data_IF_962646809856
#
_entry.id   IF_962646809856
#
_cell.length_a   1.000
_cell.length_b   1.000
_cell.length_c   1.000
_cell.angle_alpha   90.00
_cell.angle_beta   90.00
_cell.angle_gamma   90.00
#
_symmetry.space_group_name_H-M   'P 1'
#
loop_
_entity.id
_entity.type
_entity.pdbx_description
1 polymer ?
#
# COMPACT_ATOMS: atom_id res chain seq x y z
N UNK A 1 52.36 -11.89 22.79
CA UNK A 1 51.67 -11.54 21.22
C UNK A 1 49.83 -11.55 21.56
N UNK A 2 49.45 -11.00 20.63
CA UNK A 2 48.34 -9.57 20.66
C UNK A 2 47.14 -10.94 20.25
N UNK A 3 46.95 -11.54 21.00
CA UNK A 3 45.01 -11.99 20.76
C UNK A 3 43.80 -11.16 21.18
N UNK A 4 44.16 -10.54 22.58
CA UNK A 4 42.59 -9.67 23.12
C UNK A 4 42.58 -8.85 22.44
N UNK A 5 42.61 -8.16 21.43
CA UNK A 5 41.79 -6.74 21.07
C UNK A 5 40.56 -6.92 19.74
N UNK A 6 40.65 -8.04 18.95
CA UNK A 6 40.54 -8.25 17.90
C UNK A 6 39.01 -8.81 17.95
N UNK A 7 38.48 -9.39 19.31
CA UNK A 7 37.10 -9.65 19.75
C UNK A 7 36.33 -8.55 19.85
N UNK A 8 36.65 -6.95 20.53
CA UNK A 8 36.30 -6.26 20.78
C UNK A 8 35.62 -5.58 19.83
N UNK A 9 36.12 -5.15 18.46
CA UNK A 9 35.78 -4.03 17.44
C UNK A 9 34.97 -5.55 16.50
N UNK A 10 34.80 -6.66 16.47
CA UNK A 10 33.83 -7.27 16.05
C UNK A 10 32.52 -6.80 16.61
N UNK A 11 32.66 -7.21 17.88
CA UNK A 11 30.74 -6.38 18.92
C UNK A 11 30.40 -5.27 18.53
N UNK A 12 31.41 -4.03 18.21
CA UNK A 12 31.07 -2.60 18.29
C UNK A 12 30.57 -2.79 16.75
N UNK A 13 30.57 -3.51 15.46
CA UNK A 13 30.41 -3.13 14.56
C UNK A 13 28.80 -3.99 14.22
N UNK A 14 28.59 -5.09 14.54
CA UNK A 14 27.65 -6.07 14.45
C UNK A 14 26.32 -4.92 15.57
N UNK A 15 26.78 -4.41 16.58
CA UNK A 15 25.47 -3.68 17.38
C UNK A 15 25.56 -2.37 16.46
N UNK A 16 25.97 -1.77 16.15
CA UNK A 16 25.72 -0.81 15.09
C UNK A 16 24.70 -0.85 13.89
N UNK A 17 25.16 -1.88 13.21
CA UNK A 17 24.40 -2.09 12.04
C UNK A 17 23.21 -2.47 12.07
N UNK A 18 22.96 -3.28 13.51
CA UNK A 18 21.60 -4.03 13.82
C UNK A 18 20.64 -2.63 14.55
N UNK A 19 21.12 -2.25 15.28
CA UNK A 19 20.45 -0.82 15.53
C UNK A 19 19.68 0.19 14.50
N UNK A 20 20.53 0.14 13.57
CA UNK A 20 20.05 1.42 12.18
C UNK A 20 19.39 0.31 11.42
N UNK A 21 19.37 -1.13 11.23
CA UNK A 21 18.35 -1.62 10.20
C UNK A 21 17.06 -1.71 10.97
N UNK A 22 16.67 -1.77 12.66
CA UNK A 22 15.73 -1.68 13.36
C UNK A 22 15.03 -0.32 13.46
N UNK A 23 16.07 0.33 13.41
CA UNK A 23 15.06 2.05 12.93
C UNK A 23 14.90 2.22 11.68
N UNK A 24 15.48 1.80 10.79
CA UNK A 24 14.63 1.70 9.26
C UNK A 24 13.66 1.39 9.49
N UNK A 25 13.45 0.17 9.72
CA UNK A 25 12.25 -0.93 9.95
C UNK A 25 11.08 -0.34 10.81
N UNK A 26 11.18 0.56 11.69
CA UNK A 26 10.51 1.08 12.72
C UNK A 26 9.99 2.83 11.57
N UNK A 27 10.83 3.61 10.66
CA UNK A 27 10.94 4.41 10.05
C UNK A 27 10.03 3.97 9.22
N UNK A 28 9.79 2.49 8.37
CA UNK A 28 9.09 2.39 7.64
C UNK A 28 7.42 1.84 7.74
N UNK A 29 7.44 1.40 9.14
CA UNK A 29 6.50 1.16 9.98
C UNK A 29 5.36 2.38 9.82
N UNK A 30 6.44 3.36 10.43
CA UNK A 30 5.46 4.69 10.67
C UNK A 30 5.11 5.40 9.18
N UNK A 31 5.81 5.15 8.21
CA UNK A 31 5.47 6.30 7.03
C UNK A 31 4.72 5.30 6.22
N UNK A 32 4.20 3.78 6.66
CA UNK A 32 3.23 3.75 5.78
C UNK A 32 1.63 3.42 6.74
N UNK A 33 1.85 3.79 7.84
CA UNK A 33 1.14 3.89 9.03
C UNK A 33 0.50 5.31 8.50
N UNK A 34 1.42 6.16 8.43
CA UNK A 34 0.91 7.44 8.19
C UNK A 34 0.62 7.80 6.88
N UNK A 35 0.80 6.87 5.70
CA UNK A 35 0.04 7.23 4.17
C UNK A 35 -1.04 6.35 4.30
N UNK A 36 -1.06 5.22 4.82
CA UNK A 36 -2.21 4.82 5.06
C UNK A 36 -3.45 6.01 5.96
N UNK A 37 -2.97 6.23 6.77
CA UNK A 37 -3.99 7.76 7.57
C UNK A 37 -4.31 8.60 6.57
N UNK A 38 -3.29 9.28 6.08
CA UNK A 38 -3.52 10.14 4.68
C UNK A 38 -4.77 9.84 3.95
N UNK A 39 -4.23 8.70 3.45
CA UNK A 39 -5.55 8.71 2.17
C UNK A 39 -6.74 8.56 2.91
N UNK A 40 -6.90 7.84 4.20
CA UNK A 40 -8.17 7.50 4.61
C UNK A 40 -9.25 8.87 4.85
N UNK A 41 -8.31 9.55 5.18
CA UNK A 41 -8.70 10.78 5.71
C UNK A 41 -9.22 12.02 4.40
N UNK A 42 -8.31 11.69 3.33
CA UNK A 42 -8.81 12.55 1.91
C UNK A 42 -9.74 12.18 1.75
N UNK A 43 -11.01 13.15 1.19
CA UNK A 43 -12.17 13.02 0.73
C UNK A 43 -12.32 12.32 -1.08
N UNK A 44 -13.38 11.65 -1.13
CA UNK A 44 -13.29 10.60 -2.22
C UNK A 44 -12.30 9.57 -2.48
N UNK A 45 -11.08 9.56 -1.38
CA UNK A 45 -10.49 8.70 -1.39
C UNK A 45 -11.02 7.27 -0.59
N UNK A 46 -11.46 5.87 -1.78
CA UNK A 46 -12.06 4.70 -1.69
C UNK A 46 -11.09 3.83 -1.22
N UNK A 47 -11.29 2.62 0.00
CA UNK A 47 -10.55 1.42 -0.10
C UNK A 47 -9.68 0.73 -1.30
N UNK A 48 -10.10 0.79 -1.96
CA UNK A 48 -9.67 0.32 -3.54
C UNK A 48 -7.94 0.95 -3.89
N UNK A 49 -8.27 2.64 -3.81
CA UNK A 49 -6.67 3.69 -3.78
C UNK A 49 -6.29 3.11 -2.93
N UNK A 50 -6.54 2.90 -1.63
CA UNK A 50 -5.70 2.78 -0.15
C UNK A 50 -4.77 1.78 -0.66
N UNK A 51 -5.52 0.24 -1.45
CA UNK A 51 -4.82 -0.82 -1.49
C UNK A 51 -4.15 -0.56 -2.19
N UNK A 52 -4.45 -0.37 -3.88
CA UNK A 52 -3.66 -0.26 -4.90
C UNK A 52 -2.08 0.83 -4.86
N UNK A 53 -2.06 1.82 -3.64
CA UNK A 53 -1.12 2.49 -3.35
C UNK A 53 -0.39 2.04 -2.27
N UNK A 54 -0.41 1.08 -1.22
CA UNK A 54 -0.24 0.29 -0.59
C UNK A 54 0.21 -0.52 -1.00
N UNK A 55 0.19 -1.51 -2.11
CA UNK A 55 0.49 -2.58 -3.35
C UNK A 55 1.63 -1.77 -4.08
N UNK A 56 1.32 -0.61 -4.83
CA UNK A 56 2.68 -0.01 -4.99
C UNK A 56 3.95 0.01 -4.45
N UNK A 57 3.70 0.77 -3.21
CA UNK A 57 4.70 1.30 -2.33
C UNK A 57 5.79 -0.62 -1.88
N UNK A 58 4.63 -1.46 -1.38
CA UNK A 58 4.98 -2.80 -1.33
C UNK A 58 6.17 -3.48 -1.89
N UNK A 59 5.12 -3.33 -3.62
CA UNK A 59 5.88 -3.89 -4.65
C UNK A 59 7.26 -3.15 -4.98
N UNK A 60 7.21 -2.18 -4.61
CA UNK A 60 9.01 -1.30 -4.82
C UNK A 60 9.64 -1.43 -3.72
N UNK A 61 9.03 -1.73 -2.25
CA UNK A 61 10.14 -1.85 -1.53
C UNK A 61 10.75 -3.31 -2.01
N UNK A 62 9.97 -4.12 -2.47
CA UNK A 62 10.47 -5.22 -2.45
C UNK A 62 11.08 -5.63 -3.50
N UNK A 63 11.00 -4.91 -4.81
CA UNK A 63 11.95 -5.06 -5.97
C UNK A 63 13.28 -4.41 -5.47
N UNK A 64 13.11 -3.44 -4.83
CA UNK A 64 14.53 -2.37 -4.95
C UNK A 64 15.07 -2.27 -3.74
N UNK A 65 14.57 -2.94 -2.99
CA UNK A 65 14.98 -3.14 -0.98
C UNK A 65 15.17 -1.97 -0.67
N UNK A 66 14.92 -0.45 -0.74
CA UNK A 66 14.84 0.87 -0.72
C UNK A 66 14.07 1.08 0.27
N UNK A 67 14.40 1.99 1.22
CA UNK A 67 13.26 2.80 1.90
C UNK A 67 12.35 3.38 1.14
N UNK A 68 10.72 3.43 1.60
CA UNK A 68 10.02 3.84 1.05
C UNK A 68 9.85 5.61 0.93
N UNK A 69 10.81 6.40 2.16
CA UNK A 69 10.88 7.66 2.22
C UNK A 69 11.88 8.30 1.34
N UNK A 70 12.68 7.03 0.64
CA UNK A 70 14.33 7.38 0.06
C UNK A 70 13.26 7.39 -1.83
N UNK A 71 12.49 6.78 -1.86
CA UNK A 71 12.02 6.31 -3.18
C UNK A 71 10.77 7.31 -3.58
N UNK A 72 9.84 7.52 -2.38
CA UNK A 72 8.72 7.74 -2.48
C UNK A 72 8.71 9.77 -1.88
N UNK A 73 9.73 9.68 -0.77
CA UNK A 73 9.51 10.91 -0.17
C UNK A 73 8.57 10.81 0.90
N UNK A 74 8.30 12.27 1.23
CA UNK A 74 7.42 12.15 2.27
C UNK A 74 5.88 11.37 2.25
N UNK A 75 5.43 11.09 3.08
CA UNK A 75 4.14 9.53 3.08
C UNK A 75 2.82 10.84 3.12
N UNK A 76 2.53 12.12 3.35
CA UNK A 76 1.57 13.04 3.35
C UNK A 76 1.57 13.58 2.43
N UNK A 77 3.06 13.84 1.62
CA UNK A 77 2.84 14.54 -0.08
C UNK A 77 2.48 13.30 -1.23
N UNK A 78 3.32 11.90 -0.81
CA UNK A 78 2.53 11.41 -1.65
C UNK A 78 1.45 10.39 -1.70
N UNK A 79 0.94 10.62 -0.42
CA UNK A 79 -0.96 10.56 -0.03
C UNK A 79 -1.64 11.46 -0.81
N UNK A 80 -1.77 12.76 -1.02
CA UNK A 80 -1.96 13.95 -1.59
C UNK A 80 -1.76 13.30 -3.61
N UNK A 81 -0.70 13.39 -3.38
CA UNK A 81 -0.40 13.05 -5.06
C UNK A 81 -0.47 11.77 -5.80
N UNK A 82 -0.95 10.97 -4.52
CA UNK A 82 -1.61 9.33 -5.14
C UNK A 82 -3.22 9.57 -5.18
N UNK A 83 -4.19 10.26 -4.04
CA UNK A 83 -5.43 10.74 -4.20
C UNK A 83 -5.83 11.25 -4.88
N UNK A 84 -4.72 12.38 -5.58
CA UNK A 84 -5.13 13.34 -6.70
C UNK A 84 -5.38 12.56 -7.87
N UNK A 85 -4.13 11.90 -8.42
CA UNK A 85 -3.96 10.90 -9.47
C UNK A 85 -4.86 9.81 -9.39
N UNK A 86 -5.38 9.31 -8.47
CA UNK A 86 -6.58 7.83 -8.76
C UNK A 86 -7.74 8.33 -8.22
N UNK A 87 -8.38 9.32 -7.46
CA UNK A 87 -9.49 9.46 -7.24
C UNK A 87 -10.68 9.52 -8.59
N UNK A 88 -10.33 10.46 -9.44
CA UNK A 88 -11.15 10.43 -10.31
C UNK A 88 -10.81 9.45 -11.80
N UNK A 89 -9.90 8.18 -11.43
CA UNK A 89 -9.58 7.22 -12.24
C UNK A 89 -10.53 6.62 -11.38
N UNK A 90 -10.41 6.47 -10.24
CA UNK A 90 -11.22 4.90 -9.53
C UNK A 90 -12.92 5.33 -9.63
N UNK A 91 -13.21 6.71 -9.82
CA UNK A 91 -14.90 6.93 -10.13
C UNK A 91 -15.23 6.51 -11.13
N UNK A 92 -13.94 6.83 -12.34
CA UNK A 92 -14.60 6.04 -13.36
C UNK A 92 -14.71 4.28 -13.68
N UNK A 93 -13.59 4.14 -13.35
CA UNK A 93 -13.54 2.51 -13.38
C UNK A 93 -14.40 2.11 -12.46
N UNK A 94 -15.35 2.71 -11.43
CA UNK A 94 -16.22 2.19 -10.58
C UNK A 94 -17.90 2.23 -11.58
N UNK A 95 -17.94 3.55 -12.03
CA UNK A 95 -19.32 3.71 -12.74
C UNK A 95 -19.27 2.60 -13.39
N UNK A 96 -17.93 2.38 -14.56
CA UNK A 96 -18.04 0.79 -15.42
C UNK A 96 -18.08 -0.46 -14.60
N UNK A 97 -17.69 -0.73 -13.34
CA UNK A 97 -17.95 -1.70 -12.66
C UNK A 97 -19.14 -2.07 -12.00
N UNK A 98 -20.06 -0.52 -11.80
CA UNK A 98 -21.50 -0.86 -10.92
C UNK A 98 -22.48 -1.40 -12.12
N UNK A 99 -22.00 -0.58 -13.69
CA UNK A 99 -22.97 -0.78 -15.01
C UNK A 99 -23.30 -2.32 -15.23
N UNK A 100 -21.55 -3.01 -14.99
CA UNK A 100 -21.52 -4.23 -15.10
C UNK A 100 -21.95 -5.51 -14.41
N UNK A 101 -22.12 -5.40 -12.86
CA UNK A 101 -22.96 -5.55 -11.72
C UNK A 101 -24.82 -5.61 -11.49
N UNK A 102 -25.02 -4.63 -12.38
CA UNK A 102 -26.52 -3.99 -12.51
C UNK A 102 -26.93 -5.55 -13.83
N UNK A 103 -26.17 -5.64 -14.66
CA UNK A 103 -26.06 -6.22 -15.81
C UNK A 103 -26.69 -7.83 -15.12
N UNK A 104 -25.62 -8.27 -14.10
CA UNK A 104 -25.41 -9.69 -14.03
C UNK A 104 -26.57 -9.82 -12.55
N UNK A 105 -26.94 -8.99 -11.85
CA UNK A 105 -28.27 -9.37 -11.03
C UNK A 105 -29.94 -9.11 -11.74
N UNK A 106 -29.66 -8.39 -13.23
CA UNK A 106 -30.52 -8.60 -14.12
C UNK A 106 -30.71 -9.67 -14.92
N UNK A 107 -30.28 -10.19 -15.41
CA UNK A 107 -30.24 -11.76 -16.05
C UNK A 107 -30.44 -13.17 -14.63
N UNK A 108 -30.20 -12.99 -13.28
CA UNK A 108 -30.64 -13.81 -12.39
C UNK A 108 -32.28 -13.71 -12.32
N UNK A 109 -32.52 -12.57 -12.39
CA UNK A 109 -34.72 -12.68 -11.77
C UNK A 109 -34.88 -13.05 -13.26
N UNK A 110 -34.94 -12.50 -14.31
CA UNK A 110 -35.30 -13.15 -15.70
C UNK A 110 -35.74 -14.19 -15.55
N UNK A 111 -34.74 -15.34 -15.12
CA UNK A 111 -34.75 -16.69 -15.10
C UNK A 111 -36.12 -17.48 -14.38
N UNK A 112 -36.75 -16.56 -13.35
CA UNK A 112 -36.91 -16.74 -12.08
C UNK A 112 -39.16 -16.36 -12.93
N UNK A 113 -38.92 -16.21 -13.93
CA UNK A 113 -40.72 -16.16 -14.77
C UNK A 113 -40.60 -17.22 -15.80
N UNK A 114 -39.91 -17.61 -16.12
CA UNK A 114 -39.68 -18.84 -17.00
C UNK A 114 -40.16 -20.60 -16.92
N UNK A 115 -40.98 -20.50 -15.09
CA UNK A 115 -41.08 -21.71 -14.96
C UNK A 115 -42.14 -21.83 -14.72
N UNK A 116 -43.14 -20.71 -14.39
CA UNK A 116 -44.63 -21.11 -13.92
C UNK A 116 -45.44 -21.12 -15.07
N UNK A 117 -45.54 -21.69 -16.13
CA UNK A 117 -46.21 -21.75 -17.49
C UNK A 117 -46.14 -23.45 -18.30
N UNK A 118 -47.01 -23.96 -17.17
CA UNK A 118 -47.78 -25.47 -18.07
C UNK A 118 -48.74 -26.06 -16.35
#
# INVERSE_FOLDING_TARGET
MAKKDRTKDQKKDQTKGQTTDAAREKDREKWMARLQVRLVTQPGVDRAVVLQAVKEVTAHCAETGEHPRDAFGDPDAYAVQTAARLAPADRAARERRRDSMVGTLGSALKRAGEVTGL
#
